data_IF_344564154614
#
_entry.id   IF_344564154614
#
_cell.length_a   1.000
_cell.length_b   1.000
_cell.length_c   1.000
_cell.angle_alpha   90.00
_cell.angle_beta   90.00
_cell.angle_gamma   90.00
#
_symmetry.space_group_name_H-M   'P 1'
#
loop_
_entity.id
_entity.type
_entity.pdbx_description
1 polymer ?
#
# COMPACT_ATOMS: atom_id res chain seq x y z
N UNK A 1 -40.57 -4.14 14.36
CA UNK A 1 -40.34 -5.25 13.57
C UNK A 1 -40.03 -5.56 12.30
N UNK A 2 -40.69 -5.30 11.52
CA UNK A 2 -39.77 -5.92 10.11
C UNK A 2 -38.71 -5.85 9.75
N UNK A 3 -38.34 -4.54 10.28
CA UNK A 3 -36.82 -3.50 9.82
C UNK A 3 -35.48 -4.91 10.68
N UNK A 4 -36.54 -4.71 11.81
CA UNK A 4 -35.36 -5.73 12.66
C UNK A 4 -35.45 -7.39 12.32
N UNK A 5 -36.11 -7.63 11.71
CA UNK A 5 -36.37 -9.32 11.23
C UNK A 5 -35.31 -8.98 9.98
N UNK A 6 -35.20 -7.82 8.96
CA UNK A 6 -34.08 -7.85 7.76
C UNK A 6 -33.21 -7.77 8.51
N UNK A 7 -32.82 -7.65 9.31
CA UNK A 7 -31.30 -7.42 9.65
C UNK A 7 -31.12 -8.26 11.42
N UNK A 8 -32.03 -9.09 11.79
CA UNK A 8 -31.92 -9.58 13.09
C UNK A 8 -30.73 -10.15 13.24
N UNK A 9 -29.62 -10.95 12.23
CA UNK A 9 -29.20 -11.73 12.24
C UNK A 9 -27.57 -11.14 12.12
N UNK A 10 -27.43 -9.74 11.73
CA UNK A 10 -26.30 -8.80 11.55
C UNK A 10 -26.77 -7.34 12.63
N UNK A 11 -27.04 -8.00 13.74
CA UNK A 11 -27.57 -6.64 14.75
C UNK A 11 -26.50 -6.73 15.97
N UNK A 12 -25.77 -5.71 16.16
CA UNK A 12 -25.02 -6.08 17.27
C UNK A 12 -25.68 -4.67 18.62
N UNK A 13 -26.64 -3.51 17.70
CA UNK A 13 -27.67 -3.19 18.73
C UNK A 13 -28.78 -2.59 17.46
N UNK A 14 -29.99 -2.33 18.81
CA UNK A 14 -31.11 -1.96 17.57
C UNK A 14 -31.91 -1.17 18.70
N UNK A 15 -31.85 0.19 18.46
CA UNK A 15 -33.20 0.74 19.77
C UNK A 15 -34.00 1.59 18.59
N UNK A 16 -35.31 1.89 19.07
CA UNK A 16 -35.87 2.37 18.15
C UNK A 16 -36.83 3.18 19.26
N UNK A 17 -36.81 4.63 19.07
CA UNK A 17 -37.29 6.10 19.77
C UNK A 17 -38.43 6.91 18.46
N UNK A 18 -40.00 7.00 19.64
CA UNK A 18 -40.37 7.81 19.36
C UNK A 18 -40.40 9.15 19.20
N UNK A 19 -40.44 9.87 18.12
CA UNK A 19 -39.91 11.43 18.64
C UNK A 19 -41.31 11.95 19.50
N UNK A 20 -40.69 12.73 20.85
CA UNK A 20 -41.85 13.73 21.07
C UNK A 20 -42.65 14.44 20.82
N UNK A 21 -42.82 14.84 19.79
CA UNK A 21 -43.30 15.98 19.19
C UNK A 21 -44.02 15.77 17.83
N UNK A 22 -43.92 14.26 17.11
CA UNK A 22 -44.28 14.24 16.30
C UNK A 22 -45.13 12.58 16.26
N UNK A 23 -45.61 11.48 16.16
CA UNK A 23 -45.83 10.22 16.98
C UNK A 23 -45.89 9.61 15.43
N UNK A 24 -46.17 9.86 13.88
CA UNK A 24 -45.19 9.69 12.67
C UNK A 24 -43.75 9.37 12.54
N UNK A 25 -43.11 10.11 13.70
CA UNK A 25 -42.00 10.02 13.24
C UNK A 25 -40.21 9.06 14.30
N UNK A 26 -39.97 8.58 13.99
CA UNK A 26 -39.19 7.34 14.59
C UNK A 26 -37.81 7.97 14.23
N UNK A 27 -36.96 7.80 15.50
CA UNK A 27 -35.32 7.54 15.61
C UNK A 27 -34.78 6.16 15.78
N UNK A 28 -34.23 5.46 14.58
CA UNK A 28 -33.69 4.28 14.51
C UNK A 28 -32.09 4.42 14.45
N UNK A 29 -31.71 3.89 15.64
CA UNK A 29 -30.46 3.81 15.89
C UNK A 29 -29.96 2.43 16.25
N UNK A 30 -29.43 1.85 14.41
CA UNK A 30 -28.56 0.60 14.55
C UNK A 30 -27.52 0.25 14.28
N UNK A 31 -26.68 -0.46 15.30
CA UNK A 31 -25.50 -1.15 14.82
C UNK A 31 -25.36 -2.53 14.33
N UNK A 32 -24.54 -2.44 12.83
CA UNK A 32 -24.21 -3.25 12.08
C UNK A 32 -23.12 -4.34 12.71
N UNK A 33 -23.27 -5.74 12.86
CA UNK A 33 -21.91 -6.58 12.61
C UNK A 33 -20.91 -6.61 11.65
N UNK A 34 -21.13 -6.00 10.22
CA UNK A 34 -20.80 -5.60 9.10
C UNK A 34 -20.74 -4.13 8.40
N UNK A 35 -19.83 -3.88 7.88
CA UNK A 35 -19.84 -2.22 6.90
C UNK A 35 -20.63 -2.33 6.16
N UNK A 36 -21.87 -1.37 6.31
CA UNK A 36 -22.51 -1.60 5.11
C UNK A 36 -22.58 -0.29 4.03
N UNK A 37 -22.92 0.32 3.32
CA UNK A 37 -22.88 1.87 2.21
C UNK A 37 -24.05 1.84 3.12
N UNK A 38 -24.33 3.33 3.12
CA UNK A 38 -25.62 4.08 3.98
C UNK A 38 -26.89 4.06 2.80
N UNK A 39 -26.23 3.84 1.22
CA UNK A 39 -27.18 4.04 0.42
C UNK A 39 -27.78 2.86 0.26
N UNK A 40 -27.32 1.26 0.30
CA UNK A 40 -27.78 0.26 0.31
C UNK A 40 -28.62 -0.01 1.83
N UNK A 41 -28.23 0.26 2.71
CA UNK A 41 -29.25 0.69 3.90
C UNK A 41 -30.52 1.38 3.86
N UNK A 42 -30.40 2.42 2.82
CA UNK A 42 -31.74 3.67 2.80
C UNK A 42 -32.90 2.67 2.13
N UNK A 43 -32.04 1.60 1.17
CA UNK A 43 -33.14 0.99 -0.07
C UNK A 43 -33.86 0.09 0.24
N UNK A 44 -33.05 -0.83 1.55
CA UNK A 44 -34.29 -1.43 2.17
C UNK A 44 -34.84 -1.01 3.23
N UNK A 45 -34.44 -0.05 3.58
CA UNK A 45 -35.87 0.93 4.52
C UNK A 45 -37.12 1.18 3.44
N UNK A 46 -36.64 1.66 2.21
CA UNK A 46 -37.56 2.02 1.29
C UNK A 46 -38.72 0.48 0.74
N UNK A 47 -37.63 -0.74 0.69
CA UNK A 47 -38.41 -1.57 0.59
C UNK A 47 -39.20 -2.27 1.67
N UNK A 48 -38.76 -1.62 2.74
CA UNK A 48 -40.30 -1.79 3.98
C UNK A 48 -41.51 -0.81 4.07
N UNK A 49 -41.37 0.56 2.91
CA UNK A 49 -42.32 1.48 3.37
C UNK A 49 -41.53 2.23 4.15
N UNK A 50 -40.38 2.02 4.38
CA UNK A 50 -40.10 3.49 5.47
C UNK A 50 -39.27 4.49 4.79
N UNK A 51 -39.88 5.37 4.79
CA UNK A 51 -38.84 6.54 4.14
C UNK A 51 -38.13 7.32 4.90
N UNK A 52 -36.63 6.80 4.63
CA UNK A 52 -35.68 7.78 5.81
C UNK A 52 -35.40 9.34 5.44
N UNK A 53 -36.03 9.82 6.37
CA UNK A 53 -35.96 11.28 6.63
C UNK A 53 -34.45 11.74 6.07
N UNK A 54 -34.03 11.66 7.27
CA UNK A 54 -32.60 11.80 7.55
C UNK A 54 -31.60 10.64 8.01
N UNK A 55 -30.72 9.91 7.44
CA UNK A 55 -29.97 9.44 7.92
C UNK A 55 -28.34 9.49 7.73
N UNK A 56 -27.46 8.96 8.66
CA UNK A 56 -25.94 9.41 8.81
C UNK A 56 -25.34 7.99 9.41
N UNK A 57 -24.07 8.29 9.33
CA UNK A 57 -22.72 7.20 9.76
C UNK A 57 -22.79 8.28 11.64
N UNK A 58 -23.09 7.39 12.30
CA UNK A 58 -22.48 7.54 13.66
C UNK A 58 -21.11 6.54 14.46
N UNK A 59 -20.39 7.61 15.15
CA UNK A 59 -18.66 6.85 14.66
C UNK A 59 -18.85 6.54 16.58
N UNK A 60 -19.55 7.32 17.78
CA UNK A 60 -19.74 7.03 18.97
C UNK A 60 -21.16 6.57 19.68
N UNK A 61 -21.22 4.92 19.06
CA UNK A 61 -22.80 4.31 19.46
C UNK A 61 -22.94 4.65 20.50
N UNK A 62 -22.40 4.28 21.96
CA UNK A 62 -22.66 4.52 23.22
C UNK A 62 -23.39 5.95 23.57
N UNK A 63 -22.58 7.02 23.07
CA UNK A 63 -22.86 8.31 23.13
C UNK A 63 -24.36 8.65 22.48
N UNK A 64 -24.00 7.92 21.35
CA UNK A 64 -25.68 8.18 20.64
C UNK A 64 -26.93 7.75 21.51
N UNK A 65 -26.85 6.87 22.00
CA UNK A 65 -27.76 6.09 22.81
C UNK A 65 -27.75 6.32 23.88
N UNK A 66 -26.98 7.11 24.64
CA UNK A 66 -27.30 7.81 25.89
C UNK A 66 -28.30 9.41 25.22
N UNK A 67 -27.65 9.73 24.24
CA UNK A 67 -28.15 11.24 23.68
C UNK A 67 -29.83 10.79 23.43
N UNK A 68 -29.98 9.35 22.54
CA UNK A 68 -31.24 9.26 22.57
C UNK A 68 -32.23 8.85 24.08
N UNK A 69 -31.07 8.62 24.80
CA UNK A 69 -32.24 8.09 25.90
C UNK A 69 -33.02 9.57 26.35
N UNK A 70 -31.87 10.12 26.36
CA UNK A 70 -32.18 11.48 27.35
C UNK A 70 -32.68 12.85 26.43
N UNK A 71 -32.75 12.51 25.18
CA UNK A 71 -34.10 13.50 24.03
C UNK A 71 -35.43 12.63 24.23
N UNK A 72 -34.92 11.27 23.67
CA UNK A 72 -36.42 10.83 23.44
C UNK A 72 -36.92 9.85 24.58
N UNK A 73 -36.28 9.61 25.11
CA UNK A 73 -36.39 8.81 26.56
C UNK A 73 -36.32 7.00 26.01
N UNK A 74 -36.88 6.38 26.79
CA UNK A 74 -36.65 4.63 26.81
C UNK A 74 -36.78 4.30 25.53
N UNK A 75 -36.54 3.37 24.39
CA UNK A 75 -36.86 2.98 23.46
C UNK A 75 -38.10 2.38 23.17
N UNK A 76 -38.89 2.52 22.58
CA UNK A 76 -39.73 1.62 22.25
C UNK A 76 -39.90 0.30 22.13
N UNK A 77 -38.76 -0.30 21.11
CA UNK A 77 -38.41 -1.64 20.87
C UNK A 77 -37.19 -1.19 20.74
N UNK A 78 -36.47 -2.60 21.82
CA UNK A 78 -35.27 -2.63 22.27
C UNK A 78 -34.61 -4.19 22.04
N UNK A 79 -34.68 -5.09 21.05
CA UNK A 79 -34.93 -6.49 20.91
C UNK A 79 -33.17 -6.72 20.98
N UNK A 80 -32.18 -6.19 21.41
CA UNK A 80 -30.51 -6.65 21.08
C UNK A 80 -30.06 -5.34 21.84
N UNK A 81 -30.02 -5.52 22.88
CA UNK A 81 -29.19 -4.52 24.34
C UNK A 81 -27.70 -4.21 23.59
N UNK A 82 -27.26 -3.13 23.92
CA UNK A 82 -25.61 -2.47 23.46
C UNK A 82 -24.80 -2.94 24.78
N UNK A 83 -24.10 -4.41 24.47
CA UNK A 83 -23.25 -4.61 25.77
C UNK A 83 -22.11 -3.80 26.40
N UNK A 84 -22.08 -2.51 25.56
CA UNK A 84 -20.97 -2.06 26.44
C UNK A 84 -19.63 -1.67 25.50
N UNK A 85 -19.29 -3.28 25.70
CA UNK A 85 -18.40 -4.16 24.40
C UNK A 85 -18.93 -3.24 23.06
N UNK A 86 -18.81 -2.47 22.65
CA UNK A 86 -19.04 -2.16 21.32
C UNK A 86 -17.17 -2.78 21.20
N UNK A 87 -16.75 -4.26 20.39
CA UNK A 87 -15.72 -4.52 20.32
C UNK A 87 -14.77 -3.22 20.06
N UNK A 88 -13.82 -3.66 21.09
CA UNK A 88 -12.40 -2.32 20.92
C UNK A 88 -12.34 -2.59 19.81
N UNK A 89 -12.13 -1.81 18.92
CA UNK A 89 -12.12 -2.08 17.20
C UNK A 89 -10.45 -2.85 17.47
N UNK A 90 -10.56 -4.13 16.77
CA UNK A 90 -9.54 -4.54 17.71
C UNK A 90 -8.16 -4.01 17.03
N UNK A 91 -7.43 -3.44 17.57
CA UNK A 91 -6.30 -2.57 17.31
C UNK A 91 -5.72 -3.37 16.67
N UNK A 92 -5.60 -4.56 16.58
CA UNK A 92 -4.54 -5.95 16.04
C UNK A 92 -5.27 -6.28 14.38
N UNK A 93 -6.43 -5.30 14.27
CA UNK A 93 -7.43 -5.46 12.62
C UNK A 93 -7.33 -4.37 11.43
N UNK A 94 -6.19 -2.96 12.28
CA UNK A 94 -5.89 -1.65 11.36
C UNK A 94 -4.51 -2.17 11.15
N UNK A 95 -5.06 -1.58 9.25
CA UNK A 95 -3.77 -1.75 8.60
C UNK A 95 -2.35 -0.31 9.30
N UNK A 96 -1.35 -0.95 8.91
CA UNK A 96 -0.26 -0.33 9.62
C UNK A 96 0.53 0.33 7.98
N UNK A 97 0.11 1.86 7.91
CA UNK A 97 0.41 2.74 6.70
C UNK A 97 1.98 2.78 6.74
N UNK A 98 2.51 2.74 8.41
CA UNK A 98 4.06 3.13 8.58
C UNK A 98 4.82 1.68 8.03
N UNK A 99 4.18 0.65 8.44
CA UNK A 99 4.54 -0.80 7.70
C UNK A 99 4.63 -0.73 5.95
N UNK A 100 3.87 -0.29 5.27
CA UNK A 100 3.47 -0.19 3.69
C UNK A 100 4.73 0.92 3.22
N UNK A 101 4.78 1.77 4.01
CA UNK A 101 5.86 2.85 3.71
C UNK A 101 7.01 2.95 4.36
N UNK A 102 7.24 1.73 5.03
CA UNK A 102 8.68 1.22 4.92
C UNK A 102 8.98 0.17 4.02
N UNK A 103 8.07 -1.14 3.69
CA UNK A 103 8.66 -2.01 2.82
C UNK A 103 8.78 -0.53 1.62
N UNK A 104 8.01 -0.05 1.19
CA UNK A 104 7.81 0.71 -0.29
C UNK A 104 9.49 1.39 -0.30
N UNK A 105 9.93 1.94 1.35
CA UNK A 105 10.76 3.00 1.28
C UNK A 105 12.61 1.20 0.77
N UNK A 106 12.28 0.45 1.37
CA UNK A 106 13.46 -0.46 1.57
C UNK A 106 13.78 -1.21 0.52
N UNK A 107 12.19 -1.22 -0.88
CA UNK A 107 12.23 -2.13 -2.32
C UNK A 107 12.30 -0.60 -3.07
N UNK A 108 12.60 0.74 -2.73
CA UNK A 108 12.72 1.81 -3.30
C UNK A 108 11.57 1.61 -4.37
N UNK A 109 10.50 1.09 -4.49
CA UNK A 109 9.22 1.33 -5.53
C UNK A 109 8.83 2.47 -5.58
N UNK A 110 8.76 3.28 -6.95
CA UNK A 110 8.47 4.56 -7.38
C UNK A 110 6.78 4.26 -8.14
N UNK A 111 6.41 3.03 -7.82
CA UNK A 111 5.14 2.99 -9.41
C UNK A 111 4.08 2.89 -7.93
N UNK A 112 2.94 3.59 -7.62
CA UNK A 112 1.39 2.94 -7.03
C UNK A 112 1.02 1.63 -7.12
N UNK A 113 1.19 1.52 -8.49
CA UNK A 113 0.30 0.40 -8.91
C UNK A 113 1.48 -0.89 -8.46
N UNK A 114 2.70 -0.95 -8.75
CA UNK A 114 3.77 -1.59 -8.30
C UNK A 114 3.92 -2.27 -6.73
N UNK A 115 3.42 -1.31 -6.14
CA UNK A 115 3.48 -1.38 -4.75
C UNK A 115 2.12 -1.79 -4.55
N UNK A 116 1.21 -1.62 -4.74
CA UNK A 116 -0.71 -1.88 -4.69
C UNK A 116 -0.14 -3.61 -4.94
N UNK A 117 0.29 -4.53 -6.04
CA UNK A 117 1.08 -5.59 -6.25
C UNK A 117 1.61 -6.65 -5.52
N UNK A 118 3.01 -5.84 -5.70
CA UNK A 118 3.76 -6.42 -4.24
C UNK A 118 3.37 -6.87 -3.51
N UNK A 119 2.49 -5.23 -2.59
CA UNK A 119 2.35 -5.71 -0.88
C UNK A 119 1.27 -6.60 -1.00
N UNK A 120 0.13 -6.84 -1.77
CA UNK A 120 -0.86 -7.55 -1.77
C UNK A 120 -0.60 -8.85 -2.02
N UNK A 121 0.71 -9.10 -2.94
CA UNK A 121 1.03 -10.54 -3.05
C UNK A 121 1.41 -11.36 -1.68
N UNK A 122 1.80 -10.16 -0.42
CA UNK A 122 2.40 -11.07 0.50
C UNK A 122 1.56 -11.60 1.51
N UNK A 123 0.12 -11.43 1.13
CA UNK A 123 -1.03 -11.72 2.05
C UNK A 123 -1.45 -13.42 1.74
N UNK A 124 -0.69 -14.05 0.95
CA UNK A 124 -1.15 -15.44 0.34
C UNK A 124 0.22 -15.95 0.05
N UNK A 125 0.32 -17.06 -0.09
CA UNK A 125 1.41 -18.24 -0.30
C UNK A 125 2.01 -17.34 -1.51
N UNK A 126 3.18 -17.66 -1.94
CA UNK A 126 3.88 -17.13 -2.94
C UNK A 126 3.72 -17.59 -4.56
N UNK A 127 3.14 -17.21 -5.21
CA UNK A 127 3.34 -17.82 -6.33
C UNK A 127 4.54 -17.65 -7.64
N UNK A 128 5.10 -17.03 -7.13
CA UNK A 128 6.87 -16.49 -7.95
C UNK A 128 7.26 -17.94 -8.31
N UNK A 129 8.17 -17.63 -9.34
CA UNK A 129 9.25 -18.75 -9.53
C UNK A 129 10.52 -19.09 -8.98
N UNK A 130 10.80 -20.52 -8.49
CA UNK A 130 11.76 -20.50 -7.22
C UNK A 130 13.17 -19.55 -7.27
N UNK A 131 12.93 -19.35 -8.97
CA UNK A 131 14.78 -18.15 -9.66
C UNK A 131 14.14 -17.12 -9.13
N UNK A 132 13.09 -16.67 -8.58
CA UNK A 132 12.91 -15.36 -8.34
C UNK A 132 12.69 -15.35 -6.54
N UNK A 133 12.51 -16.15 -5.97
CA UNK A 133 12.23 -15.99 -4.92
C UNK A 133 13.42 -15.98 -3.87
N UNK A 134 13.92 -14.32 -3.40
CA UNK A 134 15.68 -14.41 -3.08
C UNK A 134 14.76 -14.06 -1.69
N UNK A 135 15.93 -14.67 -0.79
CA UNK A 135 15.90 -13.97 0.92
C UNK A 135 15.23 -13.32 1.37
N UNK A 136 15.44 -11.84 0.68
CA UNK A 136 15.01 -10.84 1.39
C UNK A 136 13.02 -11.10 1.01
N UNK A 137 12.58 -11.55 -0.34
CA UNK A 137 11.48 -11.75 -0.35
C UNK A 137 10.59 -12.47 0.49
N UNK A 138 11.29 -13.89 1.30
CA UNK A 138 10.67 -14.45 2.19
C UNK A 138 10.81 -13.81 3.62
N UNK A 139 11.57 -13.40 3.90
CA UNK A 139 11.78 -12.51 4.83
C UNK A 139 10.17 -11.25 4.57
N UNK A 140 9.77 -10.30 3.70
CA UNK A 140 9.38 -9.53 3.41
C UNK A 140 7.78 -10.64 3.51
N UNK A 141 7.74 -11.56 3.04
CA UNK A 141 6.51 -12.88 3.39
C UNK A 141 6.19 -12.25 4.74
N UNK A 142 7.13 -12.94 5.57
CA UNK A 142 7.28 -13.32 6.95
C UNK A 142 6.56 -12.05 7.66
N UNK A 143 7.59 -11.00 7.57
CA UNK A 143 7.07 -9.74 8.23
C UNK A 143 5.80 -8.87 7.73
N UNK A 144 4.94 -8.57 6.42
CA UNK A 144 4.43 -8.19 5.94
C UNK A 144 3.13 -8.99 6.16
N UNK A 145 2.83 -9.94 6.76
CA UNK A 145 2.05 -10.96 6.10
C UNK A 145 0.68 -10.70 6.31
N UNK A 146 0.18 -10.21 7.54
CA UNK A 146 -0.78 -9.87 8.46
C UNK A 146 -1.36 -8.57 7.88
N UNK A 147 -0.06 -7.53 7.87
CA UNK A 147 -0.46 -6.31 7.18
C UNK A 147 -1.09 -6.28 5.64
N UNK A 148 -0.44 -7.41 4.96
CA UNK A 148 -0.76 -7.07 3.68
C UNK A 148 -2.28 -7.96 3.30
N UNK A 149 -2.51 -8.79 4.10
CA UNK A 149 -4.02 -9.78 4.62
C UNK A 149 -4.86 -8.49 4.45
N UNK A 150 -4.60 -7.42 5.45
CA UNK A 150 -5.96 -5.90 6.03
C UNK A 150 -5.51 -5.28 4.66
N UNK A 151 -4.27 -4.92 4.03
CA UNK A 151 -4.23 -4.16 2.84
C UNK A 151 -4.73 -4.75 1.60
N UNK A 152 -5.07 -5.74 1.51
CA UNK A 152 -5.77 -6.63 0.47
C UNK A 152 -6.94 -6.60 0.21
N UNK A 153 -8.21 -6.23 1.54
CA UNK A 153 -9.00 -5.99 1.68
C UNK A 153 -9.30 -4.97 2.07
N UNK A 154 -9.01 -3.78 1.79
CA UNK A 154 -8.72 -2.11 1.87
C UNK A 154 -9.31 -1.73 0.82
N UNK A 155 -10.16 -0.62 0.83
CA UNK A 155 -10.96 0.18 -0.44
C UNK A 155 -10.08 0.86 -0.78
N UNK A 156 -9.55 2.40 -0.22
CA UNK A 156 -8.92 3.00 -0.80
C UNK A 156 -7.39 2.72 -1.00
N UNK A 157 -7.03 1.59 -1.37
CA UNK A 157 -5.59 1.22 -1.71
C UNK A 157 -4.97 2.12 -2.40
N UNK A 158 -5.10 2.60 -3.52
CA UNK A 158 -4.39 3.49 -4.53
C UNK A 158 -3.90 4.87 -3.82
N UNK A 159 -4.64 5.45 -3.01
CA UNK A 159 -4.77 6.15 -2.35
C UNK A 159 -3.39 6.35 -1.16
N UNK A 160 -3.25 5.17 -0.42
CA UNK A 160 -2.40 4.50 0.33
C UNK A 160 -1.02 4.38 -0.15
N UNK A 161 -1.05 3.87 -1.23
CA UNK A 161 0.10 3.20 -1.94
C UNK A 161 0.77 4.30 -2.59
N UNK A 162 -0.07 5.07 -3.18
CA UNK A 162 0.38 6.61 -3.17
C UNK A 162 1.06 7.54 -2.67
N UNK A 163 0.23 7.54 -1.36
CA UNK A 163 1.18 7.97 -0.30
C UNK A 163 2.74 7.74 0.34
N UNK A 164 2.63 6.43 0.44
CA UNK A 164 4.01 5.49 0.79
C UNK A 164 4.82 5.72 -0.47
N UNK A 165 4.20 5.92 -1.61
CA UNK A 165 5.61 6.37 -2.49
C UNK A 165 6.06 7.51 -2.77
N UNK A 166 5.08 8.81 -2.54
CA UNK A 166 5.99 9.69 -2.53
C UNK A 166 7.00 9.66 -1.09
N UNK A 167 7.02 9.17 0.04
CA UNK A 167 7.85 8.92 1.00
C UNK A 167 9.32 8.02 0.02
N UNK A 168 9.17 7.45 -0.60
CA UNK A 168 10.12 6.70 -1.55
C UNK A 168 10.70 7.98 -2.22
N UNK A 169 10.02 8.69 -2.87
CA UNK A 169 10.39 9.83 -3.58
C UNK A 169 11.07 11.03 -3.01
N UNK A 170 10.71 11.19 -2.18
CA UNK A 170 10.91 12.20 -0.78
C UNK A 170 12.46 11.57 -0.20
N UNK A 171 12.82 10.28 -0.12
CA UNK A 171 13.82 9.80 0.39
C UNK A 171 15.12 10.10 -0.54
N UNK A 172 14.46 9.85 -1.70
CA UNK A 172 15.45 9.90 -3.08
C UNK A 172 15.60 11.32 -3.22
N UNK A 173 15.05 12.61 -3.45
CA UNK A 173 15.04 13.44 -3.73
C UNK A 173 15.85 14.15 -2.66
N UNK A 174 15.94 14.05 -0.81
CA UNK A 174 17.04 14.42 -0.51
C UNK A 174 18.44 14.03 -0.43
N UNK A 175 18.51 12.43 -0.88
CA UNK A 175 19.63 11.82 -1.03
C UNK A 175 20.16 12.23 -2.08
N UNK A 176 19.33 13.06 -3.43
CA UNK A 176 20.06 13.11 -4.54
C UNK A 176 20.65 14.89 -4.23
N UNK A 177 20.01 15.46 -3.32
CA UNK A 177 20.45 16.51 -3.41
C UNK A 177 21.86 16.74 -1.94
N UNK A 178 21.76 16.01 -1.49
CA UNK A 178 23.14 15.58 -0.12
C UNK A 178 24.40 14.41 -0.45
N UNK A 179 23.87 13.45 -1.34
CA UNK A 179 24.75 12.77 -1.38
C UNK A 179 25.50 13.43 -3.01
N UNK A 180 26.72 13.46 -3.10
CA UNK A 180 27.89 13.91 -4.03
C UNK A 180 27.87 12.87 -4.72
N UNK A 181 28.36 13.21 -6.51
CA UNK A 181 27.86 12.18 -7.76
C UNK A 181 28.75 10.65 -7.14
N UNK A 182 30.02 11.11 -6.57
CA UNK A 182 31.39 10.43 -6.19
C UNK A 182 30.68 9.67 -5.06
N UNK A 183 30.32 9.91 -3.95
CA UNK A 183 29.73 8.97 -2.98
C UNK A 183 28.16 8.27 -3.72
N UNK A 184 27.57 8.65 -4.47
CA UNK A 184 26.49 7.78 -4.96
C UNK A 184 26.90 6.66 -6.00
N UNK A 185 28.03 7.12 -6.71
CA UNK A 185 28.45 5.83 -7.67
C UNK A 185 29.48 5.05 -6.77
N UNK A 186 29.93 5.56 -5.68
CA UNK A 186 30.96 4.46 -4.56
C UNK A 186 29.55 3.25 -4.18
N UNK A 187 28.36 3.62 -3.02
CA UNK A 187 27.53 3.43 -2.97
C UNK A 187 27.09 2.22 -3.61
N UNK A 188 26.64 2.81 -4.90
CA UNK A 188 25.88 1.69 -6.02
C UNK A 188 26.92 0.53 -6.59
N UNK A 189 28.00 0.88 -6.54
CA UNK A 189 29.39 0.01 -6.57
C UNK A 189 29.35 -1.11 -5.69
N UNK A 190 28.79 -0.86 -4.34
CA UNK A 190 29.05 -1.40 -2.84
C UNK A 190 27.96 -2.90 -3.55
N UNK A 191 26.75 -2.30 -3.43
CA UNK A 191 25.37 -2.91 -3.73
C UNK A 191 25.41 -3.76 -4.94
N UNK A 192 25.86 -3.43 -6.05
CA UNK A 192 26.11 -4.13 -7.15
C UNK A 192 27.08 -5.55 -6.88
N UNK A 193 28.51 -4.95 -5.93
CA UNK A 193 29.27 -5.74 -5.80
C UNK A 193 28.77 -7.35 -4.80
N UNK A 194 27.82 -6.60 -3.78
CA UNK A 194 27.47 -7.49 -3.03
C UNK A 194 26.35 -8.54 -3.42
N UNK A 195 25.66 -7.84 -4.55
CA UNK A 195 24.14 -9.00 -5.12
C UNK A 195 25.47 -10.07 -5.38
N UNK A 196 26.89 -9.42 -6.51
CA UNK A 196 27.35 -10.44 -7.28
C UNK A 196 27.75 -11.45 -6.33
N UNK A 197 28.48 -11.12 -5.26
CA UNK A 197 29.24 -11.86 -4.16
C UNK A 197 27.66 -13.02 -4.01
N UNK A 198 26.72 -12.40 -3.54
CA UNK A 198 25.45 -13.39 -3.02
C UNK A 198 24.92 -14.32 -3.77
N UNK A 199 25.38 -13.98 -5.39
CA UNK A 199 24.58 -14.82 -6.13
C UNK A 199 26.01 -15.00 -7.72
N UNK A 200 27.04 -15.32 -7.21
CA UNK A 200 28.03 -15.36 -7.87
C UNK A 200 27.75 -16.63 -8.50
N UNK A 201 28.29 -16.17 -9.88
CA UNK A 201 28.39 -17.33 -11.16
C UNK A 201 29.44 -17.44 -11.89
N UNK A 202 29.58 -18.89 -12.41
CA UNK A 202 30.78 -18.70 -13.42
C UNK A 202 30.48 -18.29 -15.11
N UNK A 203 29.11 -18.46 -14.89
CA UNK A 203 28.38 -17.80 -16.26
C UNK A 203 28.97 -16.39 -16.49
N UNK A 204 28.29 -16.10 -15.79
CA UNK A 204 28.20 -14.19 -15.76
C UNK A 204 29.53 -13.73 -15.54
N UNK A 205 30.58 -14.62 -15.06
CA UNK A 205 31.97 -14.15 -15.25
C UNK A 205 32.43 -14.17 -16.50
N UNK A 206 32.13 -15.62 -17.07
CA UNK A 206 32.61 -15.50 -18.72
C UNK A 206 31.95 -14.92 -19.74
N UNK A 207 30.19 -14.23 -19.59
CA UNK A 207 30.07 -13.50 -20.03
C UNK A 207 30.62 -11.98 -20.39
N UNK A 208 31.00 -11.85 -19.02
CA UNK A 208 31.47 -10.56 -18.62
C UNK A 208 32.67 -10.65 -19.17
N UNK A 209 33.83 -11.35 -19.35
CA UNK A 209 35.04 -11.50 -19.99
C UNK A 209 34.94 -11.50 -21.26
N UNK A 210 33.81 -11.96 -22.16
CA UNK A 210 33.47 -11.96 -23.38
C UNK A 210 32.90 -10.82 -24.00
N UNK A 211 31.94 -9.24 -22.91
CA UNK A 211 32.17 -8.73 -23.56
C UNK A 211 32.82 -7.84 -23.65
N UNK A 212 33.46 -7.91 -22.01
CA UNK A 212 34.93 -6.51 -22.63
C UNK A 212 36.24 -7.50 -23.24
N UNK A 213 36.50 -7.67 -23.37
CA UNK A 213 37.33 -8.57 -24.34
C UNK A 213 37.46 -8.48 -26.12
N UNK A 214 35.84 -9.34 -26.35
CA UNK A 214 35.44 -9.50 -27.42
C UNK A 214 35.11 -8.35 -28.20
N UNK A 215 34.21 -7.94 -27.24
CA UNK A 215 32.55 -6.95 -28.08
C UNK A 215 33.41 -5.83 -27.74
N UNK A 216 33.83 -5.47 -26.22
CA UNK A 216 34.25 -3.47 -26.27
C UNK A 216 35.65 -3.59 -25.75
N UNK A 217 36.35 -3.61 -26.87
CA UNK A 217 37.91 -4.03 -26.78
C UNK A 217 38.47 -2.20 -26.13
N UNK A 218 38.14 -1.16 -25.94
CA UNK A 218 38.30 -0.51 -24.90
C UNK A 218 37.51 -0.27 -23.38
N UNK A 219 36.97 -0.84 -22.97
CA UNK A 219 36.03 -1.15 -22.15
C UNK A 219 36.42 -0.12 -21.10
N UNK A 220 37.86 -0.40 -20.32
CA UNK A 220 38.01 0.15 -19.25
C UNK A 220 38.24 1.91 -19.42
N UNK A 221 38.73 2.05 -20.62
CA UNK A 221 38.70 3.80 -21.08
C UNK A 221 37.83 4.04 -21.25
N UNK A 222 36.71 3.46 -22.02
CA UNK A 222 35.02 4.34 -22.27
C UNK A 222 34.60 4.10 -21.04
N UNK A 223 34.53 3.61 -19.89
CA UNK A 223 34.15 3.01 -18.50
C UNK A 223 34.41 4.51 -17.77
N UNK A 224 35.81 4.97 -18.08
CA UNK A 224 36.27 6.03 -17.41
C UNK A 224 36.10 7.00 -17.76
N UNK A 225 35.63 7.61 -19.02
CA UNK A 225 35.11 8.52 -19.52
C UNK A 225 33.55 8.84 -19.16
N UNK A 226 33.16 8.06 -18.77
CA UNK A 226 31.84 7.88 -18.48
C UNK A 226 31.51 8.05 -17.33
N UNK A 227 32.21 7.59 -15.85
CA UNK A 227 32.26 7.60 -14.95
C UNK A 227 32.64 8.98 -14.56
N UNK A 228 33.86 9.70 -15.48
CA UNK A 228 34.38 10.87 -14.82
C UNK A 228 33.19 12.08 -15.42
N UNK A 229 32.75 11.51 -16.62
CA UNK A 229 31.57 12.70 -17.18
C UNK A 229 30.67 13.07 -15.91
N UNK A 230 30.16 11.35 -15.35
CA UNK A 230 28.69 11.67 -14.57
C UNK A 230 29.52 12.06 -12.84
N UNK A 231 31.01 12.18 -12.76
CA UNK A 231 31.48 11.87 -11.64
C UNK A 231 31.68 14.11 -11.10
N UNK A 232 32.46 14.23 -11.98
CA UNK A 232 33.37 15.45 -11.94
C UNK A 232 32.80 16.26 -13.46
N UNK A 233 31.99 15.78 -14.26
CA UNK A 233 31.24 16.78 -15.40
C UNK A 233 30.58 17.92 -14.84
N UNK A 234 30.93 19.10 -15.84
CA UNK A 234 30.45 20.50 -15.43
C UNK A 234 29.62 20.85 -16.67
N UNK A 235 28.84 21.87 -16.51
CA UNK A 235 27.83 22.30 -17.98
C UNK A 235 28.54 22.09 -18.92
N UNK A 236 28.26 21.27 -19.93
CA UNK A 236 28.49 20.86 -21.07
C UNK A 236 29.31 19.64 -21.54
N UNK A 237 29.63 19.64 -20.12
CA UNK A 237 31.21 18.44 -20.35
C UNK A 237 30.30 17.23 -19.69
N UNK A 238 29.15 16.99 -19.35
CA UNK A 238 28.36 15.71 -18.59
C UNK A 238 27.66 14.39 -19.84
N UNK A 239 27.63 14.63 -21.07
CA UNK A 239 27.61 13.73 -21.70
C UNK A 239 28.92 13.38 -22.66
N UNK A 240 28.52 11.69 -22.83
CA UNK A 240 29.84 11.32 -23.56
C UNK A 240 29.07 10.22 -25.14
N UNK A 241 29.59 10.41 -26.13
CA UNK A 241 28.93 10.31 -27.57
C UNK A 241 29.94 8.74 -27.31
N UNK A 242 28.84 7.43 -27.40
CA UNK A 242 29.52 6.39 -28.31
C UNK A 242 29.53 6.66 -29.74
N UNK A 243 30.01 6.41 -30.17
CA UNK A 243 30.54 6.47 -32.34
C UNK A 243 30.68 5.04 -32.11
N UNK A 244 30.28 4.91 -33.43
CA UNK A 244 30.38 3.52 -34.02
C UNK A 244 29.15 3.23 -35.23
N UNK A 245 30.29 2.04 -36.22
CA UNK A 245 29.02 1.58 -37.11
C UNK A 245 28.40 0.47 -36.63
N UNK A 246 27.10 0.31 -38.11
CA UNK A 246 26.07 -0.70 -37.19
C UNK A 246 27.05 -2.21 -36.57
N UNK A 247 26.09 -2.77 -35.36
CA UNK A 247 26.73 -3.88 -34.82
C UNK A 247 27.66 -3.44 -33.80
N UNK A 248 27.85 -2.66 -33.96
CA UNK A 248 30.15 -2.24 -33.09
C UNK A 248 29.90 -2.09 -31.65
N UNK A 249 28.23 -2.81 -30.81
CA UNK A 249 28.72 -2.67 -29.38
C UNK A 249 28.11 -1.24 -28.83
N UNK A 250 27.84 -0.15 -29.70
CA UNK A 250 28.08 0.79 -29.07
C UNK A 250 26.62 0.82 -28.28
N UNK A 251 25.43 0.16 -28.46
CA UNK A 251 24.11 0.22 -28.18
C UNK A 251 23.88 -0.74 -26.33
N UNK A 252 24.60 -1.78 -27.17
CA UNK A 252 24.93 -2.83 -26.22
C UNK A 252 25.74 -2.38 -24.61
N UNK A 253 26.10 -1.56 -24.97
CA UNK A 253 27.66 -0.79 -24.17
C UNK A 253 26.49 0.06 -23.39
N UNK A 254 26.03 1.13 -24.10
CA UNK A 254 25.28 2.17 -23.45
C UNK A 254 23.90 1.78 -22.65
N UNK A 255 23.17 0.07 -22.66
CA UNK A 255 22.36 -0.24 -21.78
C UNK A 255 22.49 -0.85 -20.86
N UNK A 256 24.45 -1.01 -20.31
CA UNK A 256 24.59 -2.23 -19.88
C UNK A 256 24.86 -0.89 -18.52
#
# INVERSE_FOLDING_TARGET
>A
MQLYRRFANQLSYFGMYGMRTDEDLVCILMLLTSDYRLADVKKEFRKLGISPVEAFYATKVGKCIEFCKEKYGQPKEEPVKYSGNASTPDHSKKMNYKMLSDFAVANEITDPYELMYDYAHLSTGCDRSPSKITNEHESDHVEHLDNARHFEHFSDKKRIAKNAVESVIAKLLVQSRRESNLQYVNRRCKEIGNRIQDNFSMEDVGEAWFYCSEIIHDFRTISQHILNAFIYGKPRERYVALKGTFKSGKTSFASA
#
